data_IF_449238558979
#
_entry.id   IF_449238558979
#
_cell.length_a   1.000
_cell.length_b   1.000
_cell.length_c   1.000
_cell.angle_alpha   90.00
_cell.angle_beta   90.00
_cell.angle_gamma   90.00
#
_symmetry.space_group_name_H-M   'P 1'
#
loop_
_entity.id
_entity.type
_entity.pdbx_description
1 polymer ?
2 polymer ?
3 non-polymer ?
4 non-polymer ?
5 water ?
#
# COMPACT_ATOMS: atom_id res chain seq x y z
N UNK A 8 -2.65 14.06 -16.35
CA UNK A 8 -3.73 14.67 -17.13
C UNK A 8 -4.71 15.43 -16.24
N UNK A 9 -5.38 16.45 -16.79
CA UNK A 9 -6.26 17.31 -15.99
C UNK A 9 -7.55 16.61 -15.54
N UNK A 10 -7.41 15.41 -14.96
CA UNK A 10 -8.52 14.61 -14.46
C UNK A 10 -9.01 15.12 -13.11
N UNK A 11 -10.11 14.53 -12.62
CA UNK A 11 -10.69 15.00 -11.36
C UNK A 11 -9.72 14.86 -10.18
N UNK A 12 -8.89 13.83 -10.18
CA UNK A 12 -8.00 13.59 -9.04
C UNK A 12 -6.67 14.35 -9.15
N UNK A 13 -6.47 15.10 -10.21
CA UNK A 13 -5.17 15.71 -10.47
C UNK A 13 -5.16 17.12 -9.90
N UNK A 14 -4.25 17.37 -8.97
CA UNK A 14 -4.14 18.67 -8.32
C UNK A 14 -2.91 19.44 -8.80
N UNK A 15 -2.17 18.91 -9.77
CA UNK A 15 -1.07 19.69 -10.34
C UNK A 15 0.04 19.95 -9.35
N UNK A 16 0.54 21.18 -9.34
CA UNK A 16 1.61 21.58 -8.45
C UNK A 16 1.06 21.80 -7.04
N UNK A 17 1.47 20.96 -6.09
CA UNK A 17 0.98 21.07 -4.71
C UNK A 17 2.02 20.43 -3.80
N UNK A 18 2.33 21.10 -2.69
CA UNK A 18 3.35 20.59 -1.79
C UNK A 18 2.83 19.50 -0.87
N UNK A 19 3.77 18.75 -0.28
CA UNK A 19 3.42 17.60 0.55
C UNK A 19 2.61 18.03 1.75
N UNK A 20 3.09 19.04 2.48
CA UNK A 20 2.37 19.46 3.68
C UNK A 20 1.02 20.08 3.33
N UNK A 21 0.94 20.83 2.23
CA UNK A 21 -0.37 21.38 1.85
C UNK A 21 -1.34 20.27 1.49
N UNK A 22 -0.88 19.23 0.77
CA UNK A 22 -1.74 18.09 0.50
C UNK A 22 -2.19 17.44 1.79
N UNK A 23 -1.29 17.32 2.78
CA UNK A 23 -1.68 16.75 4.07
C UNK A 23 -2.76 17.60 4.74
N UNK A 24 -2.54 18.92 4.80
CA UNK A 24 -3.50 19.80 5.44
C UNK A 24 -4.87 19.69 4.80
N UNK A 25 -4.92 19.62 3.46
CA UNK A 25 -6.22 19.51 2.80
C UNK A 25 -6.87 18.15 3.07
N UNK A 26 -6.10 17.07 2.97
CA UNK A 26 -6.66 15.75 3.21
C UNK A 26 -7.10 15.58 4.67
N UNK A 27 -6.40 16.22 5.59
CA UNK A 27 -6.73 16.09 7.00
C UNK A 27 -7.92 16.95 7.42
N UNK A 28 -8.66 17.50 6.48
CA UNK A 28 -9.86 18.24 6.84
C UNK A 28 -10.84 17.32 7.54
N UNK A 29 -11.50 17.78 8.59
CA UNK A 29 -12.56 16.97 9.20
C UNK A 29 -13.64 16.68 8.18
N UNK A 30 -14.11 15.45 8.15
CA UNK A 30 -15.11 15.01 7.20
C UNK A 30 -14.57 14.08 6.11
N UNK A 31 -13.26 14.04 5.92
CA UNK A 31 -12.66 13.15 4.93
C UNK A 31 -12.41 11.78 5.56
N UNK A 32 -12.92 10.74 4.92
CA UNK A 32 -12.70 9.38 5.42
C UNK A 32 -11.44 8.78 4.80
N UNK A 33 -11.00 7.67 5.38
CA UNK A 33 -9.82 6.98 4.87
C UNK A 33 -10.02 6.60 3.41
N UNK A 34 -8.96 6.69 2.61
CA UNK A 34 -9.04 6.38 1.20
C UNK A 34 -9.28 7.59 0.31
N UNK A 35 -9.71 8.72 0.88
CA UNK A 35 -9.78 9.96 0.11
C UNK A 35 -8.36 10.31 -0.35
N UNK A 36 -8.23 10.79 -1.58
CA UNK A 36 -6.90 10.88 -2.15
C UNK A 36 -6.80 12.02 -3.15
N UNK A 37 -5.56 12.31 -3.53
CA UNK A 37 -5.30 13.21 -4.65
C UNK A 37 -3.95 12.83 -5.26
N UNK A 38 -3.76 13.24 -6.50
CA UNK A 38 -2.49 13.06 -7.21
C UNK A 38 -1.94 14.44 -7.53
N UNK A 39 -0.65 14.64 -7.26
CA UNK A 39 0.00 15.92 -7.49
C UNK A 39 1.40 15.67 -8.07
N UNK A 40 2.03 16.74 -8.53
CA UNK A 40 3.41 16.65 -8.97
C UNK A 40 4.34 16.51 -7.78
N UNK A 41 5.41 15.73 -7.94
CA UNK A 41 6.37 15.57 -6.85
C UNK A 41 7.31 16.75 -6.79
N UNK A 42 7.53 17.26 -5.58
CA UNK A 42 8.47 18.36 -5.37
C UNK A 42 9.88 17.89 -5.07
N UNK A 43 10.10 16.58 -4.91
CA UNK A 43 11.44 16.07 -4.61
C UNK A 43 12.03 15.23 -5.72
N UNK A 44 11.23 14.76 -6.68
CA UNK A 44 11.74 14.07 -7.86
C UNK A 44 11.09 14.68 -9.09
N UNK A 45 11.89 15.32 -9.95
CA UNK A 45 11.31 15.94 -11.13
C UNK A 45 10.76 14.87 -12.07
N UNK A 46 9.58 15.15 -12.65
CA UNK A 46 8.90 14.20 -13.49
C UNK A 46 8.08 13.15 -12.76
N UNK A 47 8.23 13.03 -11.44
CA UNK A 47 7.41 12.05 -10.74
C UNK A 47 6.15 12.72 -10.21
N UNK A 48 5.20 11.89 -9.81
CA UNK A 48 3.98 12.34 -9.15
C UNK A 48 3.96 11.80 -7.73
N UNK A 49 2.99 12.26 -6.95
CA UNK A 49 2.76 11.74 -5.62
C UNK A 49 1.27 11.48 -5.44
N UNK A 50 0.96 10.31 -4.95
CA UNK A 50 -0.39 9.90 -4.59
C UNK A 50 -0.49 10.06 -3.09
N UNK A 51 -1.32 11.01 -2.65
CA UNK A 51 -1.47 11.35 -1.24
C UNK A 51 -2.83 10.84 -0.78
N UNK A 52 -2.84 10.11 0.34
CA UNK A 52 -4.00 9.33 0.76
C UNK A 52 -4.27 9.58 2.24
N UNK A 53 -5.54 9.84 2.56
CA UNK A 53 -5.97 9.97 3.94
C UNK A 53 -6.07 8.59 4.57
N UNK A 54 -5.45 8.43 5.74
CA UNK A 54 -5.34 7.16 6.44
C UNK A 54 -5.68 7.37 7.91
N UNK A 55 -5.82 6.26 8.62
CA UNK A 55 -6.04 6.27 10.06
C UNK A 55 -5.32 5.09 10.69
N UNK A 56 -4.81 5.29 11.89
CA UNK A 56 -4.07 4.23 12.57
C UNK A 56 -4.37 4.30 14.06
N UNK A 57 -4.27 3.13 14.73
CA UNK A 57 -4.64 3.01 16.13
C UNK A 57 -3.80 3.92 17.03
N UNK A 58 -2.54 4.14 16.69
CA UNK A 58 -1.62 4.90 17.53
C UNK A 58 -1.54 6.37 17.11
N UNK A 59 -1.35 6.63 15.82
CA UNK A 59 -1.18 7.99 15.33
C UNK A 59 -2.49 8.68 14.96
N UNK A 60 -3.62 7.99 15.04
CA UNK A 60 -4.88 8.62 14.68
C UNK A 60 -4.98 8.92 13.19
N UNK A 61 -5.67 10.02 12.86
CA UNK A 61 -5.78 10.45 11.47
C UNK A 61 -4.43 10.90 10.93
N UNK A 62 -4.09 10.46 9.72
CA UNK A 62 -2.79 10.83 9.14
C UNK A 62 -2.89 10.72 7.62
N UNK A 63 -1.81 11.09 6.94
CA UNK A 63 -1.74 11.06 5.48
C UNK A 63 -0.47 10.34 5.08
N UNK A 64 -0.59 9.43 4.10
CA UNK A 64 0.57 8.77 3.53
C UNK A 64 0.77 9.20 2.08
N UNK A 65 2.02 9.29 1.66
CA UNK A 65 2.37 9.68 0.30
C UNK A 65 3.13 8.56 -0.40
N UNK A 66 2.79 8.33 -1.67
CA UNK A 66 3.42 7.28 -2.48
C UNK A 66 3.91 7.93 -3.75
N UNK A 67 5.19 7.77 -4.05
CA UNK A 67 5.75 8.40 -5.25
C UNK A 67 5.43 7.55 -6.46
N UNK A 68 4.87 8.18 -7.47
CA UNK A 68 4.58 7.57 -8.75
C UNK A 68 5.73 7.94 -9.67
N UNK A 69 6.59 6.96 -9.97
CA UNK A 69 7.78 7.19 -10.79
C UNK A 69 7.50 6.78 -12.22
N UNK A 70 8.34 7.24 -13.14
CA UNK A 70 8.18 6.98 -14.55
C UNK A 70 9.23 5.98 -15.00
N UNK A 71 8.83 5.05 -15.85
CA UNK A 71 9.75 4.09 -16.44
C UNK A 71 10.36 4.67 -17.70
N UNK A 72 11.62 4.28 -17.95
CA UNK A 72 12.36 4.81 -19.08
C UNK A 72 11.60 4.58 -20.39
N UNK A 73 11.08 3.37 -20.57
CA UNK A 73 10.29 3.03 -21.74
C UNK A 73 8.85 2.70 -21.41
N UNK A 74 8.61 2.04 -20.28
CA UNK A 74 7.27 1.68 -19.86
C UNK A 74 6.43 2.86 -19.37
N UNK A 75 5.63 2.63 -18.34
CA UNK A 75 4.72 3.65 -17.86
C UNK A 75 4.99 4.14 -16.46
N UNK A 76 4.04 3.94 -15.55
CA UNK A 76 4.12 4.49 -14.20
C UNK A 76 4.06 3.37 -13.18
N UNK A 77 4.65 3.61 -12.01
CA UNK A 77 4.60 2.61 -10.95
C UNK A 77 4.84 3.28 -9.61
N UNK A 78 4.23 2.71 -8.58
CA UNK A 78 4.63 2.97 -7.21
C UNK A 78 5.56 1.89 -6.71
N UNK A 79 5.25 0.65 -7.04
CA UNK A 79 6.15 -0.47 -6.78
C UNK A 79 6.37 -1.20 -8.10
N UNK A 80 7.62 -1.64 -8.35
CA UNK A 80 7.96 -2.08 -9.71
C UNK A 80 7.15 -3.29 -10.17
N UNK A 81 6.60 -4.08 -9.26
CA UNK A 81 5.80 -5.24 -9.66
C UNK A 81 4.46 -4.87 -10.31
N UNK A 82 3.97 -3.64 -10.13
CA UNK A 82 2.66 -3.23 -10.66
C UNK A 82 2.90 -1.99 -11.51
N UNK A 83 2.87 -2.16 -12.84
CA UNK A 83 3.20 -1.09 -13.77
C UNK A 83 1.99 -0.80 -14.64
N UNK A 84 1.85 0.46 -15.06
CA UNK A 84 0.64 0.93 -15.73
C UNK A 84 1.00 1.82 -16.91
N UNK A 85 0.24 1.68 -18.00
CA UNK A 85 0.50 2.50 -19.18
C UNK A 85 0.18 3.97 -18.91
N UNK A 86 -0.85 4.24 -18.10
CA UNK A 86 -1.29 5.60 -17.83
C UNK A 86 -1.55 5.79 -16.34
N UNK A 87 -1.62 7.07 -15.92
CA UNK A 87 -2.00 7.38 -14.55
C UNK A 87 -3.43 6.96 -14.28
N UNK A 88 -4.30 7.08 -15.27
CA UNK A 88 -5.68 6.66 -15.10
C UNK A 88 -5.77 5.17 -14.78
N UNK A 89 -4.95 4.35 -15.46
CA UNK A 89 -4.97 2.92 -15.17
C UNK A 89 -4.42 2.63 -13.77
N UNK A 90 -3.38 3.37 -13.36
CA UNK A 90 -2.88 3.22 -12.00
C UNK A 90 -3.97 3.52 -10.97
N UNK A 91 -4.67 4.65 -11.14
CA UNK A 91 -5.73 5.01 -10.19
C UNK A 91 -6.84 3.97 -10.18
N UNK A 92 -7.23 3.48 -11.35
CA UNK A 92 -8.26 2.46 -11.39
C UNK A 92 -7.84 1.21 -10.61
N UNK A 93 -6.61 0.76 -10.84
CA UNK A 93 -6.09 -0.41 -10.14
C UNK A 93 -6.18 -0.22 -8.64
N UNK A 94 -5.65 0.89 -8.13
CA UNK A 94 -5.64 1.09 -6.69
C UNK A 94 -6.99 1.51 -6.11
N UNK A 95 -7.97 1.83 -6.95
CA UNK A 95 -9.35 1.91 -6.50
C UNK A 95 -9.97 0.52 -6.36
N UNK A 96 -9.52 -0.44 -7.17
CA UNK A 96 -10.06 -1.81 -7.06
C UNK A 96 -9.49 -2.54 -5.83
N UNK A 97 -8.17 -2.47 -5.62
CA UNK A 97 -7.51 -3.12 -4.48
C UNK A 97 -6.37 -2.24 -3.98
N UNK A 98 -6.15 -2.23 -2.67
CA UNK A 98 -5.09 -1.40 -2.12
C UNK A 98 -3.72 -1.90 -2.59
N UNK A 99 -3.54 -3.22 -2.66
CA UNK A 99 -2.36 -3.83 -3.29
C UNK A 99 -1.07 -3.22 -2.75
N UNK A 100 -1.02 -2.98 -1.44
CA UNK A 100 0.17 -2.47 -0.77
C UNK A 100 -0.03 -1.07 -0.20
N UNK A 101 -0.93 -0.29 -0.77
CA UNK A 101 -1.24 1.02 -0.22
C UNK A 101 -1.88 0.87 1.16
N UNK A 102 -1.78 1.94 1.95
CA UNK A 102 -2.38 1.93 3.29
C UNK A 102 -3.87 1.71 3.23
N UNK A 103 -4.52 2.09 2.13
CA UNK A 103 -5.96 1.96 1.99
C UNK A 103 -6.28 2.04 0.51
N UNK A 104 -7.36 1.38 0.09
CA UNK A 104 -7.75 1.54 -1.30
C UNK A 104 -8.26 2.96 -1.54
N UNK A 105 -8.06 3.44 -2.77
CA UNK A 105 -8.52 4.78 -3.12
C UNK A 105 -10.03 4.78 -3.21
N UNK A 106 -10.67 5.75 -2.54
CA UNK A 106 -12.12 5.84 -2.65
C UNK A 106 -12.51 6.99 -3.58
N UNK A 107 -12.65 8.20 -3.06
CA UNK A 107 -13.03 9.33 -3.91
C UNK A 107 -12.02 10.46 -3.75
N UNK A 108 -12.08 11.42 -4.67
CA UNK A 108 -11.09 12.49 -4.72
C UNK A 108 -11.32 13.46 -3.56
N UNK A 109 -10.22 13.99 -3.05
CA UNK A 109 -10.27 14.96 -1.97
C UNK A 109 -11.14 16.15 -2.37
N UNK A 110 -12.15 16.51 -1.59
CA UNK A 110 -12.98 17.66 -1.97
C UNK A 110 -12.28 18.97 -1.68
N UNK A 111 -12.71 20.00 -2.43
CA UNK A 111 -12.25 21.37 -2.24
C UNK A 111 -13.45 22.31 -2.27
N UNK A 112 -13.29 23.46 -1.64
CA UNK A 112 -14.36 24.44 -1.56
C UNK A 112 -14.63 25.04 -2.93
N UNK A 113 -15.88 24.98 -3.37
CA UNK A 113 -16.35 25.52 -4.64
C UNK A 113 -17.07 26.85 -4.44
N UNK A 114 -17.13 27.68 -5.47
CA UNK A 114 -17.94 28.92 -5.38
C UNK A 114 -19.38 28.64 -5.01
N UNK A 115 -19.97 29.56 -4.24
CA UNK A 115 -21.40 29.45 -3.96
C UNK A 115 -22.21 29.60 -5.25
N UNK A 116 -23.33 28.88 -5.31
CA UNK A 116 -24.18 28.93 -6.50
C UNK A 116 -25.47 29.70 -6.22
N UNK B 3 21.85 -1.91 3.38
CA UNK B 3 21.13 -2.40 4.57
C UNK B 3 19.84 -3.09 4.15
N UNK B 4 19.53 -4.20 4.80
CA UNK B 4 18.38 -5.02 4.43
C UNK B 4 17.07 -4.23 4.59
N UNK B 5 16.21 -4.33 3.57
CA UNK B 5 14.81 -3.97 3.72
C UNK B 5 13.88 -5.16 3.54
N UNK B 6 14.37 -6.30 3.05
CA UNK B 6 13.49 -7.45 2.86
C UNK B 6 13.37 -8.19 4.20
N UNK B 7 12.15 -8.55 4.64
CA UNK B 7 12.02 -9.43 5.79
C UNK B 7 12.59 -10.80 5.42
N UNK B 8 12.95 -11.59 6.43
CA UNK B 8 13.54 -12.90 6.19
C UNK B 8 12.86 -13.97 7.05
N UNK B 9 13.05 -15.21 6.62
CA UNK B 9 12.65 -16.39 7.36
C UNK B 9 11.17 -16.33 7.76
N UNK B 10 10.33 -16.12 6.76
CA UNK B 10 8.88 -16.19 6.94
C UNK B 10 8.49 -17.64 7.18
N UNK B 11 7.61 -17.87 8.16
CA UNK B 11 7.17 -19.24 8.45
C UNK B 11 5.82 -19.21 9.13
N UNK B 12 5.06 -20.30 8.98
CA UNK B 12 3.90 -20.54 9.83
C UNK B 12 4.38 -21.12 11.15
N UNK B 13 3.95 -20.54 12.27
CA UNK B 13 4.37 -21.02 13.59
C UNK B 13 3.22 -21.59 14.41
N UNK B 14 1.95 -21.36 14.03
CA UNK B 14 0.82 -22.03 14.65
C UNK B 14 -0.25 -22.19 13.58
N UNK B 15 -0.97 -23.31 13.62
CA UNK B 15 -1.94 -23.60 12.56
C UNK B 15 -3.07 -24.44 13.10
N UNK B 16 -4.28 -23.95 12.97
CA UNK B 16 -5.50 -24.73 13.11
C UNK B 16 -6.09 -24.94 11.71
N UNK B 17 -7.18 -25.71 11.60
CA UNK B 17 -7.77 -25.90 10.25
C UNK B 17 -8.18 -24.62 9.53
N UNK B 18 -8.48 -23.53 10.24
CA UNK B 18 -8.96 -22.32 9.60
C UNK B 18 -8.13 -21.07 9.88
N UNK B 19 -7.04 -21.18 10.65
CA UNK B 19 -6.32 -19.99 11.03
C UNK B 19 -4.84 -20.32 11.15
N UNK B 20 -4.00 -19.34 10.82
CA UNK B 20 -2.56 -19.48 10.85
C UNK B 20 -1.94 -18.27 11.53
N UNK B 21 -0.84 -18.50 12.23
CA UNK B 21 0.01 -17.42 12.70
C UNK B 21 1.30 -17.49 11.92
N UNK B 22 1.63 -16.42 11.20
CA UNK B 22 2.88 -16.37 10.45
C UNK B 22 3.85 -15.47 11.21
N UNK B 23 5.13 -15.64 10.93
CA UNK B 23 6.18 -14.96 11.67
C UNK B 23 7.35 -14.76 10.73
N UNK B 24 8.08 -13.66 10.92
CA UNK B 24 9.27 -13.39 10.13
C UNK B 24 10.24 -12.54 10.96
N UNK B 25 11.44 -12.37 10.42
CA UNK B 25 12.47 -11.50 11.00
C UNK B 25 12.42 -10.16 10.29
N UNK B 26 12.21 -9.08 11.05
CA UNK B 26 12.17 -7.75 10.48
C UNK B 26 13.51 -7.40 9.82
N UNK B 27 13.50 -6.54 8.79
CA UNK B 27 14.76 -6.07 8.23
C UNK B 27 15.38 -5.04 9.17
N UNK B 28 16.58 -4.58 8.81
CA UNK B 28 17.26 -3.64 9.70
C UNK B 28 16.71 -2.23 9.58
N UNK B 29 16.05 -1.89 8.46
CA UNK B 29 15.43 -0.59 8.30
C UNK B 29 14.14 -0.56 9.11
N UNK B 30 13.81 0.62 9.64
CA UNK B 30 12.53 0.79 10.34
C UNK B 30 11.39 0.69 9.33
N UNK B 31 10.47 -0.23 9.58
CA UNK B 31 9.33 -0.49 8.70
C UNK B 31 8.14 0.32 9.19
N UNK B 32 7.46 1.00 8.26
CA UNK B 32 6.23 1.72 8.59
C UNK B 32 5.08 0.74 8.82
N UNK B 33 4.82 -0.14 7.84
CA UNK B 33 3.82 -1.19 8.00
C UNK B 33 4.19 -2.32 7.05
N UNK B 34 3.60 -3.49 7.30
CA UNK B 34 3.75 -4.63 6.41
C UNK B 34 2.45 -4.85 5.64
N UNK B 35 2.61 -5.20 4.37
CA UNK B 35 1.51 -5.55 3.48
C UNK B 35 1.54 -7.06 3.32
N UNK B 36 0.44 -7.73 3.63
CA UNK B 36 0.38 -9.18 3.63
C UNK B 36 -0.74 -9.63 2.71
N UNK B 37 -0.46 -10.60 1.83
CA UNK B 37 -1.50 -11.16 0.98
C UNK B 37 -1.58 -12.66 1.18
N UNK B 38 -2.77 -13.20 0.97
CA UNK B 38 -2.87 -14.65 0.97
C UNK B 38 -4.01 -15.03 0.05
N UNK B 39 -3.86 -16.16 -0.62
CA UNK B 39 -4.85 -16.61 -1.58
C UNK B 39 -4.54 -18.00 -2.02
N UNK B 40 -5.56 -18.68 -2.53
CA UNK B 40 -5.36 -20.03 -2.99
C UNK B 40 -4.32 -20.04 -4.10
N UNK B 41 -3.33 -20.90 -3.97
CA UNK B 41 -2.29 -21.00 -4.99
C UNK B 41 -2.91 -21.34 -6.34
N UNK B 42 -2.63 -20.54 -7.37
CA UNK B 42 -3.24 -20.73 -8.66
C UNK B 42 -4.74 -20.50 -8.72
N UNK B 43 -5.33 -19.87 -7.70
CA UNK B 43 -6.77 -19.66 -7.69
C UNK B 43 -7.20 -18.54 -8.62
N UNK B 44 -8.47 -18.60 -9.07
CA UNK B 44 -8.99 -17.60 -10.00
C UNK B 44 -9.85 -16.55 -9.30
N UNK B 45 -9.72 -16.38 -8.00
CA UNK B 45 -10.27 -15.25 -7.25
C UNK B 45 -9.16 -14.30 -6.82
N UNK B 46 -9.47 -13.05 -6.50
CA UNK B 46 -8.42 -12.14 -6.04
C UNK B 46 -7.91 -12.55 -4.66
N UNK B 47 -6.63 -12.29 -4.43
CA UNK B 47 -6.05 -12.56 -3.12
C UNK B 47 -6.67 -11.65 -2.08
N UNK B 48 -6.63 -12.10 -0.84
CA UNK B 48 -6.95 -11.27 0.30
C UNK B 48 -5.72 -10.46 0.68
N UNK B 49 -5.95 -9.27 1.22
CA UNK B 49 -4.90 -8.31 1.52
C UNK B 49 -5.17 -7.68 2.88
N UNK B 50 -4.12 -7.39 3.63
CA UNK B 50 -4.27 -6.65 4.89
C UNK B 50 -2.89 -6.12 5.27
N UNK B 51 -2.83 -5.34 6.36
CA UNK B 51 -1.58 -4.81 6.84
C UNK B 51 -1.44 -5.06 8.35
N UNK B 52 -0.20 -5.08 8.81
CA UNK B 52 0.07 -5.03 10.25
C UNK B 52 1.11 -3.94 10.52
N UNK B 53 1.16 -3.43 11.75
CA UNK B 53 2.09 -2.34 12.06
C UNK B 53 3.53 -2.77 11.88
N UNK B 54 4.38 -1.80 11.51
CA UNK B 54 5.78 -2.09 11.26
C UNK B 54 6.55 -2.50 12.49
N UNK B 55 5.98 -2.27 13.68
CA UNK B 55 6.63 -2.74 14.90
C UNK B 55 6.49 -4.24 15.11
N UNK B 56 5.60 -4.90 14.38
CA UNK B 56 5.35 -6.32 14.56
C UNK B 56 6.20 -7.16 13.60
N UNK B 57 6.24 -8.46 13.86
CA UNK B 57 6.89 -9.38 12.93
C UNK B 57 6.13 -10.72 12.90
N UNK B 58 4.82 -10.67 13.16
CA UNK B 58 3.92 -11.81 13.05
C UNK B 58 2.59 -11.30 12.56
N UNK B 59 1.70 -12.22 12.16
CA UNK B 59 0.36 -11.82 11.77
C UNK B 59 -0.56 -13.04 11.81
N UNK B 60 -1.81 -12.79 12.18
CA UNK B 60 -2.84 -13.83 12.29
C UNK B 60 -3.75 -13.78 11.06
N UNK B 61 -3.84 -14.89 10.35
CA UNK B 61 -4.72 -15.07 9.20
C UNK B 61 -5.85 -15.99 9.63
N UNK B 62 -7.10 -15.59 9.37
CA UNK B 62 -8.28 -16.30 9.83
C UNK B 62 -9.22 -16.56 8.67
N UNK B 63 -10.18 -17.45 8.90
CA UNK B 63 -11.20 -17.74 7.91
C UNK B 63 -10.74 -18.54 6.71
N UNK B 64 -9.70 -19.36 6.87
CA UNK B 64 -9.25 -20.19 5.77
C UNK B 64 -10.13 -21.42 5.60
N UNK B 65 -10.13 -21.97 4.39
CA UNK B 65 -10.81 -23.24 4.13
C UNK B 65 -9.86 -24.39 4.40
N UNK B 66 -10.28 -25.41 5.15
CA UNK B 66 -9.40 -26.56 5.37
C UNK B 66 -9.06 -27.27 4.06
N UNK B 67 -7.84 -27.79 3.99
CA UNK B 67 -7.41 -28.53 2.82
C UNK B 67 -7.26 -27.73 1.55
N UNK B 68 -6.76 -26.51 1.65
CA UNK B 68 -6.51 -25.64 0.50
C UNK B 68 -5.07 -25.17 0.62
N UNK B 69 -4.32 -25.16 -0.50
CA UNK B 69 -2.97 -24.62 -0.47
C UNK B 69 -3.03 -23.12 -0.68
N UNK B 70 -2.44 -22.38 0.24
CA UNK B 70 -2.42 -20.94 0.22
C UNK B 70 -1.00 -20.45 -0.03
N UNK B 71 -0.89 -19.39 -0.83
CA UNK B 71 0.34 -18.65 -0.99
C UNK B 71 0.23 -17.40 -0.13
N UNK B 72 1.23 -17.19 0.73
CA UNK B 72 1.25 -16.11 1.71
C UNK B 72 2.50 -15.28 1.47
N UNK B 73 2.32 -13.97 1.28
CA UNK B 73 3.43 -13.11 0.92
C UNK B 73 3.44 -11.87 1.82
N UNK B 74 4.64 -11.46 2.21
CA UNK B 74 4.83 -10.33 3.11
C UNK B 74 5.76 -9.34 2.44
N UNK B 75 5.36 -8.07 2.44
CA UNK B 75 6.18 -6.97 1.96
C UNK B 75 6.34 -5.93 3.06
N UNK B 76 7.54 -5.34 3.18
CA UNK B 76 7.74 -4.23 4.10
C UNK B 76 7.61 -2.91 3.35
N UNK B 77 6.83 -1.98 3.91
CA UNK B 77 6.75 -0.63 3.38
C UNK B 77 7.48 0.29 4.34
N UNK B 78 8.44 1.07 3.82
CA UNK B 78 9.39 1.71 4.72
C UNK B 78 9.87 3.03 4.12
N UNK B 79 10.31 3.93 5.01
CA UNK B 79 10.89 5.21 4.67
C UNK B 79 12.39 5.04 4.47
N UNK B 80 12.93 5.64 3.41
CA UNK B 80 14.36 5.61 3.12
C UNK B 80 14.97 6.99 3.41
N UNK B 81 14.62 7.97 2.61
CA UNK B 81 14.97 9.36 2.90
C UNK B 81 13.81 10.24 2.44
N UNK B 82 14.01 11.56 2.51
CA UNK B 82 12.92 12.48 2.21
C UNK B 82 12.50 12.41 0.75
N UNK B 83 13.40 12.00 -0.15
CA UNK B 83 13.00 11.77 -1.55
C UNK B 83 12.29 10.43 -1.72
N UNK B 84 12.81 9.37 -1.11
CA UNK B 84 12.21 8.04 -1.22
C UNK B 84 11.58 7.71 0.13
N UNK B 85 10.45 8.37 0.39
CA UNK B 85 9.77 8.37 1.67
C UNK B 85 8.83 7.19 1.88
N UNK B 86 8.59 6.36 0.87
CA UNK B 86 7.62 5.28 1.05
C UNK B 86 7.87 4.21 -0.01
N UNK B 87 8.63 3.18 0.36
CA UNK B 87 9.10 2.19 -0.59
C UNK B 87 8.64 0.81 -0.18
N UNK B 88 8.41 -0.06 -1.16
CA UNK B 88 8.06 -1.44 -0.88
C UNK B 88 9.30 -2.32 -1.03
N UNK B 89 9.54 -3.18 -0.05
CA UNK B 89 10.66 -4.12 -0.13
C UNK B 89 10.34 -5.22 -1.12
N UNK B 90 11.37 -5.98 -1.50
CA UNK B 90 11.10 -7.26 -2.16
C UNK B 90 10.28 -8.14 -1.22
N UNK B 91 9.48 -9.05 -1.77
CA UNK B 91 8.61 -9.89 -0.96
C UNK B 91 9.34 -11.09 -0.38
N UNK B 92 8.71 -11.69 0.62
CA UNK B 92 9.05 -13.06 1.00
C UNK B 92 7.75 -13.83 1.04
N UNK B 93 7.76 -15.07 0.56
CA UNK B 93 6.55 -15.85 0.38
C UNK B 93 6.75 -17.25 0.94
N UNK B 94 5.65 -17.86 1.37
CA UNK B 94 5.62 -19.26 1.76
C UNK B 94 4.31 -19.85 1.26
N UNK B 95 4.23 -21.18 1.31
CA UNK B 95 2.98 -21.86 1.02
C UNK B 95 2.60 -22.72 2.19
N UNK B 96 1.30 -22.86 2.38
CA UNK B 96 0.82 -23.70 3.46
C UNK B 96 -0.50 -24.31 3.07
N UNK B 97 -0.65 -25.61 3.30
CA UNK B 97 -1.90 -26.30 3.08
C UNK B 97 -2.59 -26.53 4.43
N UNK B 98 -3.77 -25.98 4.58
CA UNK B 98 -4.53 -26.11 5.82
C UNK B 98 -5.01 -27.53 6.02
X LIG C 1 6.82 14.88 -2.67
X LIG C 1 6.20 16.04 -3.30
X LIG C 1 6.94 13.79 -3.63
X LIG C 1 8.14 15.30 -2.18
X LIG C 1 6.03 14.46 -1.51
X LIG D 1 5.38 -9.69 17.71
X LIG D 1 4.71 -8.50 18.34
X LIG D 1 5.32 -9.61 16.20
X LIG D 1 4.56 -10.93 18.01
X LIG D 1 7.07 -9.97 18.28
X LIG D 1 7.69 -11.16 17.54
X LIG D 1 7.19 -12.52 18.02
X LIG D 1 8.21 -13.51 17.70
X LIG D 1 7.69 -14.75 17.11
X LIG D 1 6.73 -15.42 18.10
X LIG D 1 6.27 -16.82 17.67
X LIG D 1 7.36 -17.75 17.12
X LIG D 1 8.47 -17.06 16.30
X LIG D 1 8.88 -15.66 16.78
X LIG E 1 -10.51 -16.60 18.37
X LIG E 1 -11.23 -15.71 17.39
X LIG E 1 -11.46 -17.64 18.93
X LIG E 1 -10.08 -15.60 19.42
X LIG E 1 -9.06 -17.40 17.63
X LIG E 1 -8.06 -17.73 18.74
X LIG E 1 -6.63 -17.67 18.20
X LIG E 1 -6.31 -18.94 17.60
X LIG E 1 -5.35 -18.78 16.51
X LIG E 1 -5.08 -20.16 15.92
X LIG E 1 -3.67 -20.40 15.41
X LIG E 1 -2.99 -19.11 14.97
X LIG E 1 -2.91 -18.07 16.10
X LIG E 1 -4.12 -18.05 17.03
#
# INVERSE_FOLDING_TARGET
GSPADSIQAEEWYFGKMGRKDAERLLLNPGNQRGIFLVRESETTKGAYSLSIRDWDEVRGDNVKHYKIRKLDNGGYYITTRAQFDTLQKLVKHYTEHADGLCHKLTTVCPTVKPQT
GSVSSVPTKLEVVAATPTSLLISWDAPAVTVDYYFITYGETGGNSPVQEFTVPGSKSTATISGLKPGVDYTITVYAWYYYDDEYYMNESSPISINYRT
SO4 S O1 O2 O3 O4
CXS S O1 O2 O3 C1 C2 C3 N C4 C5 C6 C7 C8 C9
CXS S O1 O2 O3 C1 C2 C3 N C4 C5 C6 C7 C8 C9
#
